data_IF_068416686865
#
_entry.id   IF_068416686865
#
_cell.length_a   1.000
_cell.length_b   1.000
_cell.length_c   1.000
_cell.angle_alpha   90.00
_cell.angle_beta   90.00
_cell.angle_gamma   90.00
#
_symmetry.space_group_name_H-M   'P 1'
#
loop_
_entity.id
_entity.type
_entity.pdbx_description
1 polymer ?
#
# COMPACT_ATOMS: atom_id res chain seq x y z
N UNK A 1 -44.66 30.39 -9.66
CA UNK A 1 -43.97 30.12 -7.95
C UNK A 1 -43.25 28.95 -8.67
N UNK A 2 -41.64 28.79 -8.45
CA UNK A 2 -40.94 27.92 -9.76
C UNK A 2 -39.80 27.37 -8.50
N UNK A 3 -39.67 26.36 -7.75
CA UNK A 3 -38.91 26.34 -6.80
C UNK A 3 -37.61 25.76 -8.00
N UNK A 4 -36.81 26.47 -7.27
CA UNK A 4 -35.03 26.04 -7.47
C UNK A 4 -34.98 24.74 -7.01
N UNK A 5 -34.63 23.76 -7.85
CA UNK A 5 -34.27 22.25 -6.74
C UNK A 5 -32.74 22.76 -7.00
N UNK A 6 -31.70 23.11 -5.69
CA UNK A 6 -30.36 23.02 -5.41
C UNK A 6 -29.98 21.85 -5.46
N UNK A 7 -29.57 20.90 -6.26
CA UNK A 7 -28.91 19.67 -6.04
C UNK A 7 -27.51 19.57 -5.04
N UNK A 8 -27.71 19.91 -3.87
CA UNK A 8 -26.69 19.82 -2.92
C UNK A 8 -25.95 18.42 -3.46
N UNK A 9 -24.36 18.71 -3.55
CA UNK A 9 -23.05 18.21 -3.90
C UNK A 9 -23.16 17.33 -2.34
N UNK A 10 -23.60 16.12 -1.91
CA UNK A 10 -23.28 15.42 -1.46
C UNK A 10 -22.02 15.17 -0.88
N UNK A 11 -21.30 16.17 0.33
CA UNK A 11 -20.29 16.07 1.49
C UNK A 11 -20.59 15.16 2.05
N UNK A 12 -21.22 13.87 1.65
CA UNK A 12 -21.22 12.50 2.91
C UNK A 12 -20.45 11.49 3.28
N UNK A 13 -19.09 11.47 2.49
CA UNK A 13 -18.43 10.00 2.68
C UNK A 13 -17.41 10.63 3.90
N UNK A 14 -18.16 11.03 5.24
CA UNK A 14 -17.16 11.54 6.55
C UNK A 14 -17.81 10.43 7.37
N UNK A 15 -17.51 9.52 7.61
CA UNK A 15 -17.26 8.20 8.92
C UNK A 15 -17.52 7.22 8.83
N UNK A 16 -17.85 6.57 7.36
CA UNK A 16 -18.16 5.17 7.31
C UNK A 16 -16.83 4.68 6.71
N UNK A 17 -15.56 4.16 7.42
CA UNK A 17 -14.74 3.26 7.03
C UNK A 17 -15.15 2.09 6.60
N UNK A 18 -15.47 1.91 5.27
CA UNK A 18 -15.59 0.70 4.47
C UNK A 18 -14.31 -0.26 4.72
N UNK A 19 -14.39 -1.42 5.88
CA UNK A 19 -12.80 -2.21 5.78
C UNK A 19 -12.93 -2.54 4.44
N UNK A 20 -11.45 -2.66 4.46
CA UNK A 20 -10.57 -2.96 3.15
C UNK A 20 -11.44 -4.54 2.63
N UNK A 21 -11.63 -4.88 1.83
CA UNK A 21 -11.59 -6.29 1.14
C UNK A 21 -10.94 -6.84 0.51
N UNK A 22 -10.41 -8.18 0.43
CA UNK A 22 -9.52 -8.71 -0.15
C UNK A 22 -10.16 -9.81 -0.50
N UNK A 23 -9.86 -10.39 -1.89
CA UNK A 23 -10.11 -11.71 -2.39
C UNK A 23 -8.72 -12.46 -2.73
N UNK A 24 -9.04 -13.64 -2.16
CA UNK A 24 -7.76 -14.61 -2.69
C UNK A 24 -8.22 -15.79 -3.95
N UNK A 25 -7.61 -15.92 -4.74
CA UNK A 25 -7.57 -16.76 -5.84
C UNK A 25 -6.99 -17.90 -5.84
N UNK A 26 -7.36 -19.32 -6.28
CA UNK A 26 -6.44 -20.63 -6.26
C UNK A 26 -6.84 -21.07 -7.05
N UNK A 27 -6.66 -22.82 -7.23
CA UNK A 27 -6.71 -23.80 -7.77
C UNK A 27 -7.48 -24.62 -6.56
N UNK A 28 -9.04 -25.51 -7.27
CA UNK A 28 -9.60 -26.36 -7.18
C UNK A 28 -8.59 -27.60 -7.26
N UNK A 29 -8.18 -28.57 -6.18
CA UNK A 29 -7.08 -29.65 -6.24
C UNK A 29 -7.90 -30.67 -7.12
N UNK A 30 -9.45 -30.73 -7.16
CA UNK A 30 -9.70 -32.32 -7.86
C UNK A 30 -10.00 -31.89 -9.08
N UNK A 31 -10.58 -30.60 -9.29
CA UNK A 31 -11.03 -29.89 -11.03
C UNK A 31 -10.06 -29.03 -11.82
N UNK A 32 -9.25 -28.76 -10.89
CA UNK A 32 -7.83 -27.87 -11.91
C UNK A 32 -8.53 -26.86 -12.02
N UNK A 33 -10.07 -26.16 -11.97
CA UNK A 33 -10.59 -25.13 -12.31
C UNK A 33 -10.07 -24.19 -11.18
N UNK A 34 -9.85 -22.66 -11.43
CA UNK A 34 -9.29 -21.21 -11.08
C UNK A 34 -10.57 -20.96 -10.02
N UNK A 35 -10.52 -20.42 -8.79
CA UNK A 35 -11.58 -20.71 -7.76
C UNK A 35 -11.36 -19.17 -6.71
N UNK A 36 -12.53 -18.44 -6.20
CA UNK A 36 -12.24 -17.75 -4.89
C UNK A 36 -12.01 -18.68 -3.77
N UNK A 37 -11.34 -18.46 -2.95
CA UNK A 37 -10.38 -19.30 -1.56
C UNK A 37 -11.51 -18.25 -0.70
N UNK A 38 -11.82 -19.05 0.37
CA UNK A 38 -12.53 -18.30 1.44
C UNK A 38 -11.58 -17.62 2.64
N UNK A 39 -11.04 -16.54 2.13
CA UNK A 39 -9.87 -15.82 2.77
C UNK A 39 -10.74 -14.97 4.25
N UNK A 40 -10.22 -14.94 5.32
CA UNK A 40 -10.50 -14.41 6.53
C UNK A 40 -10.67 -12.75 6.15
N UNK A 41 -11.10 -11.91 6.81
CA UNK A 41 -11.38 -10.93 7.47
C UNK A 41 -9.89 -10.40 7.51
N UNK A 42 -9.47 -9.08 7.16
CA UNK A 42 -7.84 -8.50 7.40
C UNK A 42 -7.85 -7.82 8.63
N UNK A 43 -6.72 -8.73 9.33
CA UNK A 43 -6.37 -8.53 10.83
C UNK A 43 -5.70 -6.79 11.15
N UNK A 44 -6.65 -6.03 11.33
CA UNK A 44 -5.64 -4.44 11.65
C UNK A 44 -5.21 -4.49 12.74
N UNK A 45 -3.97 -3.91 12.66
CA UNK A 45 -3.08 -3.02 14.36
C UNK A 45 -2.78 -1.95 13.93
N UNK A 46 -3.11 -1.48 14.94
CA UNK A 46 -2.50 -0.44 15.38
C UNK A 46 -0.71 0.31 15.06
N UNK A 47 -0.73 1.35 14.28
CA UNK A 47 0.70 2.03 14.52
C UNK A 47 0.66 3.35 15.35
N UNK A 48 1.18 2.84 16.18
CA UNK A 48 0.79 4.04 17.57
C UNK A 48 1.27 5.21 17.09
N UNK A 49 0.36 6.13 17.34
CA UNK A 49 0.66 7.95 16.72
C UNK A 49 0.41 7.64 14.94
N UNK A 50 0.16 6.93 14.35
CA UNK A 50 0.24 7.11 13.26
C UNK A 50 -1.04 6.64 12.56
N UNK A 51 -1.72 6.02 12.88
CA UNK A 51 -3.17 5.38 12.59
C UNK A 51 -3.12 3.46 12.82
N UNK A 52 -3.11 2.62 11.59
CA UNK A 52 -3.67 1.28 11.40
C UNK A 52 -2.65 0.91 10.18
N UNK A 53 -2.09 -0.48 10.73
CA UNK A 53 -1.91 -1.63 9.23
C UNK A 53 -2.99 -2.63 9.13
N UNK A 54 -2.82 -3.26 7.87
CA UNK A 54 -3.26 -4.54 7.83
C UNK A 54 -2.55 -5.24 6.45
N UNK A 55 -2.22 -6.72 7.14
CA UNK A 55 -1.40 -7.62 5.77
C UNK A 55 -2.42 -8.01 5.01
N UNK A 56 -2.57 -7.54 3.56
CA UNK A 56 -3.10 -7.81 2.57
C UNK A 56 -2.72 -9.43 1.99
N UNK A 57 -1.44 -9.24 1.55
CA UNK A 57 -0.81 -10.92 1.57
C UNK A 57 0.82 -10.69 1.65
N UNK A 58 1.06 -12.04 1.91
CA UNK A 58 2.60 -12.11 2.17
C UNK A 58 3.21 -13.57 1.84
N UNK A 59 4.33 -13.31 0.88
CA UNK A 59 4.91 -14.54 0.40
C UNK A 59 6.35 -14.93 1.16
N UNK A 60 6.36 -16.49 1.25
CA UNK A 60 7.92 -16.32 1.82
C UNK A 60 9.03 -15.97 1.39
N UNK A 61 9.01 -16.32 -0.04
CA UNK A 61 10.50 -15.89 -0.66
C UNK A 61 10.09 -15.63 -2.08
N UNK A 62 10.57 -15.02 -2.94
CA UNK A 62 10.87 -14.67 -4.28
C UNK A 62 11.55 -15.49 -5.23
N UNK A 63 11.33 -16.42 -6.43
CA UNK A 63 9.98 -16.71 -6.66
C UNK A 63 8.69 -17.25 -5.74
N UNK A 64 7.96 -16.71 -5.72
CA UNK A 64 6.69 -17.43 -4.86
C UNK A 64 6.17 -19.11 -5.37
N UNK A 65 6.41 -20.02 -4.48
CA UNK A 65 5.57 -21.16 -4.48
C UNK A 65 4.10 -21.45 -4.67
N UNK A 66 3.67 -21.44 -5.34
CA UNK A 66 1.78 -21.85 -5.48
C UNK A 66 1.34 -23.09 -5.64
N UNK A 67 2.63 -24.14 -5.41
CA UNK A 67 2.28 -25.24 -6.01
C UNK A 67 1.74 -26.08 -4.42
N UNK A 68 0.66 -26.60 -4.65
CA UNK A 68 -0.09 -27.09 -3.30
C UNK A 68 -0.58 -26.50 -2.24
N UNK A 69 -1.14 -24.83 -2.54
CA UNK A 69 -1.50 -24.04 -1.74
C UNK A 69 -0.60 -23.70 -0.42
N UNK A 70 0.87 -23.47 -0.75
CA UNK A 70 1.93 -23.65 0.15
C UNK A 70 1.94 -22.24 0.73
N UNK A 71 2.10 -21.17 -0.39
CA UNK A 71 2.16 -19.56 0.22
C UNK A 71 1.08 -19.15 0.40
N UNK A 72 -0.40 -20.12 0.45
CA UNK A 72 -2.09 -19.98 0.75
C UNK A 72 -1.79 -19.67 2.27
N UNK A 73 -1.37 -21.48 2.12
CA UNK A 73 -1.46 -21.67 3.82
C UNK A 73 -0.40 -21.58 4.86
N UNK A 74 0.78 -21.05 4.37
CA UNK A 74 1.53 -20.44 5.05
C UNK A 74 0.80 -18.45 5.39
N UNK A 75 0.18 -18.06 4.31
CA UNK A 75 -0.08 -16.93 4.58
C UNK A 75 -1.70 -16.98 5.92
N UNK A 76 -2.73 -18.11 5.38
CA UNK A 76 -3.72 -18.21 6.25
C UNK A 76 -3.33 -18.75 7.99
N UNK A 77 -2.12 -19.51 8.02
CA UNK A 77 -1.86 -20.00 9.31
C UNK A 77 -1.28 -18.14 10.46
N UNK A 78 -1.39 -19.21 11.62
CA UNK A 78 -1.33 -17.57 12.40
C UNK A 78 0.40 -17.74 12.98
N UNK A 79 0.70 -19.11 12.62
CA UNK A 79 2.26 -19.25 13.08
C UNK A 79 3.15 -18.85 12.13
N UNK A 80 3.09 -18.88 10.78
CA UNK A 80 4.13 -18.41 9.90
C UNK A 80 4.58 -16.98 10.23
N UNK A 81 5.60 -16.76 9.23
CA UNK A 81 6.18 -15.28 9.51
C UNK A 81 5.28 -14.19 8.55
N UNK A 82 4.65 -15.07 7.21
CA UNK A 82 3.97 -14.78 6.36
C UNK A 82 2.40 -14.65 6.72
N UNK A 83 1.93 -14.64 7.86
CA UNK A 83 0.45 -14.51 8.39
C UNK A 83 -0.19 -13.67 8.63
N UNK A 84 -1.03 -13.54 7.82
CA UNK A 84 -2.00 -12.21 7.71
C UNK A 84 -2.81 -11.87 8.77
N UNK A 85 -2.35 -12.00 10.35
CA UNK A 85 -2.52 -11.12 11.74
C UNK A 85 -0.74 -10.64 11.64
N UNK A 86 0.18 -10.96 10.77
CA UNK A 86 1.30 -9.90 11.38
C UNK A 86 1.23 -8.66 10.53
N UNK A 87 0.44 -7.68 11.14
CA UNK A 87 -0.41 -6.48 10.32
C UNK A 87 0.75 -5.23 10.15
N UNK A 88 1.89 -5.67 11.36
CA UNK A 88 2.39 -4.43 11.34
C UNK A 88 4.05 -5.01 10.76
N UNK A 89 4.25 -5.91 10.72
CA UNK A 89 5.45 -6.73 9.78
C UNK A 89 5.61 -6.46 8.51
N UNK A 90 6.32 -5.29 7.98
CA UNK A 90 6.29 -4.10 6.78
C UNK A 90 7.27 -5.37 5.98
N UNK A 91 8.33 -6.08 6.79
CA UNK A 91 9.32 -6.78 5.67
C UNK A 91 8.91 -8.39 6.14
N UNK A 92 9.44 -8.96 5.00
CA UNK A 92 9.06 -10.66 5.20
C UNK A 92 10.78 -10.82 4.99
N UNK A 93 11.47 -11.52 6.15
CA UNK A 93 12.68 -12.16 5.93
C UNK A 93 13.11 -12.99 5.53
N UNK A 94 14.00 -13.23 4.57
CA UNK A 94 14.58 -14.63 4.16
C UNK A 94 14.56 -15.90 5.10
N UNK A 95 14.28 -16.69 4.48
CA UNK A 95 14.18 -18.30 5.47
C UNK A 95 15.23 -18.78 5.80
N UNK A 96 16.69 -18.26 5.00
CA UNK A 96 18.16 -18.61 5.45
C UNK A 96 18.62 -17.72 5.55
N UNK A 97 19.31 -17.27 6.86
CA UNK A 97 20.51 -16.04 6.84
C UNK A 97 21.77 -16.82 6.16
N UNK A 98 22.14 -16.94 4.53
CA UNK A 98 23.17 -17.02 4.36
C UNK A 98 24.73 -15.55 4.41
N UNK A 99 24.86 -15.46 5.34
CA UNK A 99 25.89 -14.23 6.06
C UNK A 99 27.15 -14.74 4.75
N UNK A 100 27.37 -15.18 4.03
CA UNK A 100 28.86 -15.93 3.47
C UNK A 100 28.68 -15.31 2.01
N UNK A 101 27.66 -15.40 1.07
CA UNK A 101 28.27 -15.44 -0.72
C UNK A 101 26.69 -14.22 -1.04
N UNK A 102 26.98 -13.48 -1.44
CA UNK A 102 26.04 -12.40 -1.92
C UNK A 102 25.00 -13.28 -2.95
N UNK A 103 24.53 -14.54 -2.56
CA UNK A 103 23.43 -14.84 -3.25
C UNK A 103 22.46 -15.52 -2.14
N UNK A 104 22.51 -14.84 -1.09
CA UNK A 104 21.54 -15.43 -0.13
C UNK A 104 19.86 -15.11 -0.56
N UNK A 105 19.07 -16.39 -0.10
CA UNK A 105 17.73 -16.13 -0.57
C UNK A 105 16.96 -14.90 -0.04
N UNK A 106 16.23 -14.10 -0.47
CA UNK A 106 15.70 -13.03 -0.51
C UNK A 106 14.85 -13.43 0.39
N UNK A 107 13.86 -12.45 1.21
CA UNK A 107 12.72 -12.71 1.75
C UNK A 107 11.35 -12.93 0.53
N UNK A 108 10.40 -12.27 0.74
CA UNK A 108 8.96 -12.79 0.27
C UNK A 108 8.84 -11.40 0.00
N UNK A 109 7.65 -11.22 -0.81
CA UNK A 109 6.91 -10.03 -1.19
C UNK A 109 5.92 -9.54 -0.06
N UNK A 110 5.64 -8.67 0.42
CA UNK A 110 4.78 -8.01 1.49
C UNK A 110 3.56 -7.21 0.83
N UNK A 111 1.96 -7.03 1.13
CA UNK A 111 1.00 -5.98 0.67
C UNK A 111 0.35 -5.96 1.83
N UNK A 112 0.47 -4.29 2.24
CA UNK A 112 0.45 -3.35 3.34
C UNK A 112 -1.03 -2.47 3.15
N UNK A 113 -2.08 -2.53 3.75
CA UNK A 113 -2.80 -1.28 3.76
C UNK A 113 -2.61 -0.65 5.09
N UNK A 114 -2.29 0.51 4.79
CA UNK A 114 -1.28 1.84 5.70
C UNK A 114 -2.63 3.06 5.70
N UNK A 115 -3.83 2.85 6.83
CA UNK A 115 -4.47 3.84 7.16
C UNK A 115 -3.50 4.50 8.27
N UNK A 116 -3.87 6.20 7.67
CA UNK A 116 -3.15 7.15 8.32
C UNK A 116 -4.46 8.19 9.00
N UNK A 117 -3.88 8.24 10.29
CA UNK A 117 -4.55 9.32 10.97
C UNK A 117 -4.44 10.54 10.23
N UNK A 118 -5.85 11.73 10.44
CA UNK A 118 -5.62 12.93 10.52
C UNK A 118 -4.63 13.38 10.83
N UNK A 119 -3.81 14.17 9.89
CA UNK A 119 -2.86 15.32 10.47
C UNK A 119 -1.39 14.30 10.98
N UNK A 120 -1.56 12.82 10.35
CA UNK A 120 -0.51 11.67 11.55
C UNK A 120 0.98 12.28 10.81
N UNK A 121 1.92 11.83 11.34
CA UNK A 121 3.47 11.64 10.68
C UNK A 121 3.96 10.77 11.27
N UNK A 122 4.44 10.25 9.79
CA UNK A 122 5.30 8.60 10.70
C UNK A 122 6.80 9.31 11.15
N UNK A 123 7.32 7.90 11.30
CA UNK A 123 8.63 8.39 11.40
C UNK A 123 9.58 8.10 10.55
N UNK A 124 10.51 8.99 9.90
CA UNK A 124 11.97 9.28 9.30
C UNK A 124 12.12 7.27 9.23
N UNK A 125 12.35 6.46 8.52
CA UNK A 125 12.84 5.47 8.40
C UNK A 125 13.34 4.88 7.38
N UNK A 126 13.58 3.25 7.05
CA UNK A 126 14.51 2.72 6.11
C UNK A 126 13.93 1.18 6.05
N UNK A 127 13.58 0.51 4.88
CA UNK A 127 13.67 -0.75 4.70
C UNK A 127 14.15 -0.85 3.30
N UNK A 128 14.98 -1.59 3.64
CA UNK A 128 15.90 -2.71 2.69
C UNK A 128 15.07 -3.04 1.36
N UNK A 129 13.87 -2.26 1.07
CA UNK A 129 13.43 -3.00 -0.12
C UNK A 129 12.57 -1.88 -1.33
N UNK A 130 12.81 -2.56 -2.30
CA UNK A 130 11.68 -1.62 -3.02
C UNK A 130 10.50 -1.92 -3.13
N UNK A 131 9.84 -1.07 -2.50
CA UNK A 131 8.16 -0.58 -2.37
C UNK A 131 7.68 0.09 -3.67
N UNK A 132 6.17 -0.78 -4.10
CA UNK A 132 5.45 0.13 -4.99
C UNK A 132 4.38 0.91 -4.19
N UNK A 133 4.17 2.01 -3.88
CA UNK A 133 3.05 2.65 -2.80
C UNK A 133 2.24 3.25 -3.52
N UNK A 134 1.09 3.31 -3.21
CA UNK A 134 -0.02 3.76 -4.26
C UNK A 134 -1.05 4.17 -3.22
N UNK A 135 -1.59 5.61 -3.65
CA UNK A 135 -2.01 6.19 -2.70
C UNK A 135 -3.70 6.04 -3.05
N UNK A 136 -4.58 5.55 -2.03
CA UNK A 136 -5.53 4.46 -2.84
C UNK A 136 -6.90 5.43 -2.10
N UNK A 137 -6.69 6.40 -0.95
CA UNK A 137 -7.61 7.56 -0.15
C UNK A 137 -7.17 8.80 0.19
N UNK A 138 -7.47 9.87 0.01
CA UNK A 138 -7.00 10.47 0.77
C UNK A 138 -5.84 10.93 0.06
N UNK A 139 -4.80 12.18 0.39
CA UNK A 139 -4.06 12.83 0.68
C UNK A 139 -2.92 12.78 1.02
N UNK A 140 -1.23 11.98 0.54
CA UNK A 140 -0.32 11.90 1.85
C UNK A 140 0.83 12.22 1.12
N UNK A 141 1.49 13.36 2.09
CA UNK A 141 2.93 13.05 1.71
C UNK A 141 3.85 12.41 1.77
N UNK A 142 4.83 12.00 0.83
CA UNK A 142 6.05 11.44 0.74
C UNK A 142 7.22 12.12 0.71
N UNK A 143 8.12 12.14 1.92
CA UNK A 143 9.12 13.23 2.29
C UNK A 143 10.07 12.52 2.82
N UNK A 144 11.33 13.11 1.79
CA UNK A 144 13.19 12.16 2.01
C UNK A 144 13.63 12.88 3.06
N UNK A 145 14.79 12.08 3.68
CA UNK A 145 15.64 12.87 4.81
C UNK A 145 16.63 13.75 4.47
N UNK A 146 16.62 14.39 2.61
CA UNK A 146 16.73 15.83 2.11
C UNK A 146 15.85 16.66 2.19
N UNK A 147 14.54 16.68 2.60
CA UNK A 147 13.44 17.45 2.79
C UNK A 147 12.48 17.33 1.73
N UNK A 148 13.32 17.10 0.67
CA UNK A 148 12.04 16.62 -0.48
C UNK A 148 10.97 16.32 -0.23
N UNK A 149 9.76 16.45 -1.04
CA UNK A 149 8.34 16.14 -0.61
C UNK A 149 8.21 15.85 -1.59
N UNK A 150 7.26 15.15 -1.87
CA UNK A 150 6.01 15.09 -3.55
C UNK A 150 4.69 14.63 -2.59
N UNK A 151 3.30 14.94 -3.10
CA UNK A 151 2.15 15.34 -2.68
C UNK A 151 1.55 13.95 -3.53
N UNK A 152 0.87 12.80 -3.27
CA UNK A 152 0.58 11.71 -3.71
C UNK A 152 -1.28 12.10 -3.43
N UNK A 153 -1.93 11.78 -4.33
CA UNK A 153 -3.72 11.98 -4.14
C UNK A 153 -4.06 10.93 -5.14
N UNK A 154 -4.64 10.38 -4.27
CA UNK A 154 -5.97 8.95 -4.40
C UNK A 154 -6.42 9.24 -6.11
N UNK A 155 -6.66 8.48 -6.51
CA UNK A 155 -7.55 8.68 -8.23
C UNK A 155 -9.34 9.16 -8.06
N UNK A 156 -9.16 9.83 -8.81
CA UNK A 156 -10.42 10.17 -9.03
C UNK A 156 -11.46 10.09 -10.07
N UNK A 157 -12.54 8.63 -10.12
CA UNK A 157 -13.24 8.38 -11.34
C UNK A 157 -14.06 9.45 -11.91
N UNK A 158 -13.70 10.73 -12.63
CA UNK A 158 -14.57 11.16 -12.95
C UNK A 158 -15.22 10.65 -14.03
N UNK A 159 -16.43 10.28 -13.63
CA UNK A 159 -17.60 10.02 -15.03
C UNK A 159 -18.01 11.48 -15.72
N UNK A 160 -17.30 11.96 -16.77
CA UNK A 160 -17.65 13.10 -17.33
C UNK A 160 -18.91 12.56 -18.40
N UNK A 161 -20.29 12.79 -18.26
CA UNK A 161 -20.41 12.22 -19.08
C UNK A 161 -20.22 13.21 -20.46
N UNK A 162 -19.95 12.54 -21.64
CA UNK A 162 -19.31 12.92 -23.01
C UNK A 162 -20.96 14.04 -23.46
N UNK A 163 -20.78 14.94 -22.96
CA UNK A 163 -21.44 16.08 -23.36
C UNK A 163 -21.14 16.57 -25.03
N UNK A 164 -21.46 15.69 -25.89
CA UNK A 164 -21.37 16.69 -27.31
C UNK A 164 -21.64 18.29 -27.19
N UNK A 165 -21.16 18.90 -26.75
CA UNK A 165 -21.62 20.46 -27.02
C UNK A 165 -21.01 20.96 -28.20
N UNK A 166 -21.97 21.58 -29.02
CA UNK A 166 -21.09 21.73 -30.31
C UNK A 166 -20.21 23.48 -30.19
N UNK A 167 -19.09 23.52 -29.37
CA UNK A 167 -18.77 24.25 -28.80
C UNK A 167 -17.29 24.08 -28.77
N UNK A 168 -15.82 24.69 -28.89
CA UNK A 168 -14.42 24.49 -29.61
C UNK A 168 -13.90 23.43 -27.66
N UNK A 169 -13.07 22.38 -27.89
CA UNK A 169 -12.47 21.95 -26.61
C UNK A 169 -11.65 23.03 -25.99
N UNK A 170 -11.96 23.83 -25.31
CA UNK A 170 -10.96 24.50 -24.56
C UNK A 170 -10.39 23.06 -23.23
N UNK A 171 -8.97 22.62 -23.97
CA UNK A 171 -8.44 21.87 -22.97
C UNK A 171 -7.92 22.79 -21.67
N UNK A 172 -8.32 22.46 -20.61
CA UNK A 172 -7.96 23.29 -19.23
C UNK A 172 -7.61 22.14 -17.92
N UNK A 173 -6.17 22.28 -17.81
CA UNK A 173 -5.48 21.33 -16.91
C UNK A 173 -5.71 21.47 -15.11
N UNK A 174 -6.81 22.05 -15.21
CA UNK A 174 -7.16 22.36 -13.78
C UNK A 174 -8.15 21.14 -13.37
N UNK A 175 -8.36 21.02 -15.38
CA UNK A 175 -10.27 20.13 -14.89
C UNK A 175 -9.23 18.93 -15.22
N UNK A 176 -8.30 18.22 -14.80
CA UNK A 176 -7.82 17.16 -14.70
C UNK A 176 -8.61 16.32 -13.75
N UNK A 177 -9.27 15.07 -14.33
CA UNK A 177 -8.92 13.78 -13.39
C UNK A 177 -7.65 12.98 -12.76
N UNK A 178 -7.42 12.86 -11.53
CA UNK A 178 -6.60 12.54 -10.72
C UNK A 178 -6.33 11.18 -11.24
N UNK A 179 -5.47 10.92 -11.58
CA UNK A 179 -5.43 9.44 -12.15
C UNK A 179 -4.63 9.35 -10.89
N UNK A 180 -4.80 7.76 -10.18
CA UNK A 180 -3.83 7.19 -9.20
C UNK A 180 -2.88 7.50 -8.59
N UNK A 181 -2.22 8.28 -8.28
CA UNK A 181 -0.64 8.65 -7.44
C UNK A 181 -0.10 7.51 -7.20
N UNK A 182 1.17 6.75 -7.53
CA UNK A 182 1.85 6.03 -7.08
C UNK A 182 3.35 6.70 -6.47
N UNK A 183 4.32 5.53 -5.79
CA UNK A 183 5.75 5.96 -5.89
C UNK A 183 6.38 5.07 -5.84
N UNK A 184 7.46 5.10 -6.47
CA UNK A 184 8.67 3.78 -6.27
C UNK A 184 9.60 3.84 -5.39
N UNK A 185 9.46 3.35 -4.02
CA UNK A 185 10.19 3.48 -2.97
C UNK A 185 11.65 2.66 -3.06
N UNK A 186 13.15 3.32 -3.42
CA UNK A 186 14.14 1.91 -3.37
C UNK A 186 14.65 2.40 -2.40
N UNK A 187 14.76 1.44 -1.38
CA UNK A 187 15.41 1.87 -0.41
C UNK A 187 15.97 3.24 0.41
N UNK A 188 15.46 3.96 0.02
CA UNK A 188 15.09 5.39 0.56
C UNK A 188 14.78 5.63 1.80
N UNK A 189 15.41 6.52 2.56
CA UNK A 189 15.02 7.26 4.17
C UNK A 189 13.74 8.04 3.95
N UNK A 190 12.79 7.69 4.39
CA UNK A 190 11.42 8.48 4.40
C UNK A 190 11.00 8.10 5.21
N UNK A 191 9.67 9.76 5.18
CA UNK A 191 8.43 9.11 6.01
C UNK A 191 7.53 9.73 5.25
N UNK A 192 6.06 9.22 5.97
CA UNK A 192 4.81 9.41 5.68
C UNK A 192 4.07 10.49 6.16
N UNK A 193 3.14 11.22 5.39
CA UNK A 193 2.53 12.40 6.16
C UNK A 193 1.05 12.65 6.00
N UNK A 194 -0.12 12.67 6.83
CA UNK A 194 -1.58 12.58 5.99
C UNK A 194 -1.51 14.36 5.56
N UNK A 195 -1.66 14.70 4.67
CA UNK A 195 -1.90 16.06 4.26
C UNK A 195 -3.29 16.52 4.90
N UNK A 196 -4.60 15.85 5.03
CA UNK A 196 -5.44 16.28 5.63
C UNK A 196 -5.40 16.24 7.53
N UNK A 197 -5.75 17.30 7.60
CA UNK A 197 -5.76 17.55 9.50
C UNK A 197 -7.18 16.90 9.86
N UNK A 198 -8.15 16.27 8.98
CA UNK A 198 -9.70 16.27 9.00
C UNK A 198 -9.96 14.75 8.79
N UNK A 199 -9.11 14.35 7.57
CA UNK A 199 -9.80 13.12 6.41
C UNK A 199 -8.81 12.20 6.72
N UNK A 200 -8.54 10.61 7.07
CA UNK A 200 -7.74 9.40 6.86
C UNK A 200 -7.41 9.91 5.06
N UNK A 201 -6.13 9.23 5.46
CA UNK A 201 -5.73 8.88 3.79
C UNK A 201 -5.22 7.36 3.79
N UNK A 202 -4.97 6.83 2.89
CA UNK A 202 -4.50 4.89 2.46
C UNK A 202 -3.92 5.28 1.70
N UNK A 203 -2.72 4.37 2.11
CA UNK A 203 -1.57 3.83 0.80
C UNK A 203 -1.84 2.20 0.81
N UNK A 204 -1.53 1.77 -0.46
CA UNK A 204 -1.46 0.36 -0.64
C UNK A 204 -0.18 -0.16 -0.91
N UNK A 205 0.25 -0.64 -0.17
CA UNK A 205 1.98 -0.95 -0.39
C UNK A 205 2.47 -2.27 -1.23
N UNK A 206 3.03 -2.21 -1.99
CA UNK A 206 4.05 -3.61 -2.31
C UNK A 206 5.24 -3.70 -1.89
N UNK A 207 5.53 -4.13 -0.93
CA UNK A 207 7.01 -4.61 -0.38
C UNK A 207 7.57 -5.58 -0.88
N UNK A 208 8.59 -5.24 -1.61
CA UNK A 208 9.59 -6.40 -2.58
C UNK A 208 10.58 -6.72 -2.20
N UNK A 209 11.65 -7.92 -1.84
CA UNK A 209 13.00 -7.88 -1.12
C UNK A 209 13.73 -7.57 -2.18
N UNK A 210 15.35 -6.73 -1.83
CA UNK A 210 16.09 -6.54 -2.75
C UNK A 210 17.57 -7.22 -2.57
N UNK A 211 18.28 -7.39 -3.36
CA UNK A 211 19.54 -7.88 -2.82
C UNK A 211 20.39 -6.86 -2.13
N UNK A 212 21.48 -6.96 -0.89
CA UNK A 212 22.35 -5.73 -0.25
C UNK A 212 22.91 -5.19 -1.24
N UNK A 213 23.25 -3.58 -1.14
CA UNK A 213 23.99 -3.08 -2.32
C UNK A 213 24.20 -1.62 -1.39
N UNK A 214 25.45 -1.20 -1.86
CA UNK A 214 26.05 -0.18 -1.48
C UNK A 214 25.44 1.03 -1.87
N UNK A 215 25.93 2.30 -1.67
CA UNK A 215 25.74 3.78 -1.74
C UNK A 215 26.65 4.47 -0.83
N UNK A 216 27.92 4.86 -1.85
CA UNK A 216 28.59 5.68 -1.63
C UNK A 216 29.65 4.78 -0.15
N UNK A 217 29.94 3.36 -0.70
CA UNK A 217 30.57 2.64 -0.60
C UNK A 217 30.21 2.27 0.94
N UNK A 218 29.19 2.26 1.47
CA UNK A 218 28.68 1.77 2.64
C UNK A 218 26.91 0.85 2.12
N UNK A 219 26.98 -0.08 2.97
CA UNK A 219 26.09 -1.05 2.62
C UNK A 219 24.35 0.18 3.16
N UNK A 220 23.70 -0.58 2.59
CA UNK A 220 21.87 0.93 2.76
C UNK A 220 21.97 -0.85 3.66
N UNK A 221 21.46 -0.45 5.22
CA UNK A 221 20.80 -1.06 6.04
C UNK A 221 19.30 -0.40 6.94
N UNK A 222 18.91 -1.36 7.02
CA UNK A 222 17.35 -0.88 7.66
C UNK A 222 17.85 0.25 8.58
N UNK A 223 17.06 1.31 8.88
CA UNK A 223 17.17 2.57 9.73
C UNK A 223 15.60 3.12 10.36
N UNK A 224 15.80 3.20 11.76
CA UNK A 224 14.10 4.04 12.10
C UNK A 224 14.67 4.92 13.10
N UNK A 225 14.08 6.52 12.73
CA UNK A 225 14.39 7.32 13.53
C UNK A 225 13.47 7.78 14.16
N UNK A 226 12.88 7.24 15.43
CA UNK A 226 12.44 7.53 16.61
C UNK A 226 12.20 9.37 16.92
N UNK A 227 11.48 9.94 16.86
CA UNK A 227 12.06 11.37 17.47
C UNK A 227 11.22 11.68 19.22
#
# INVERSE_FOLDING_TARGET
>A
MSSSNKEGYDAGITGVTIPVKRYITGHDLTTGRSIYVNAPELCTAAVPGFGTASRSYATLKLPTELADNQDLEAHLSRDSVTSYTRSTDFLVPPSVLNDQIGHGELGGANVINLEIDPGAVGHMHRTVSLDISTCVMGEVYHELDSGQKVLLKAGVSVHRPFMIDRGSPTWNPANTRVLQDHIIQRATTHRWINASKVHRARVLAVLLPCPPFKVNGQYITEEHRFK
#
